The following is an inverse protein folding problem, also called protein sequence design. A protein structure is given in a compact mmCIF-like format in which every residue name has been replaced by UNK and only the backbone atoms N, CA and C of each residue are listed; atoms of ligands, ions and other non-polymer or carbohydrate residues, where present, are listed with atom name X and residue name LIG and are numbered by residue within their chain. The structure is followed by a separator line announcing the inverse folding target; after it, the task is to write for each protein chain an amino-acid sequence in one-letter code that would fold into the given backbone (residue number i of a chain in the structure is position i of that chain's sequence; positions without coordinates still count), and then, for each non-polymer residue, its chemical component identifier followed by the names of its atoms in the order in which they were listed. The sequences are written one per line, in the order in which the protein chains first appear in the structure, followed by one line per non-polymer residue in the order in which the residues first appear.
data_IF_780881860253
#
_entry.id   IF_780881860253
#
_cell.length_a   1.000
_cell.length_b   1.000
_cell.length_c   1.000
_cell.angle_alpha   90.00
_cell.angle_beta   90.00
_cell.angle_gamma   90.00
#
_symmetry.space_group_name_H-M   'P 1'
#
loop_
_entity.id
_entity.type
_entity.pdbx_description
1 polymer ?
#
# COMPACT_ATOMS: atom_id res chain seq x y z
N UNK A 1 7.19 31.26 12.30
CA UNK A 1 8.31 30.54 12.99
C UNK A 1 9.56 30.69 13.44
N UNK A 2 9.59 31.35 14.51
CA UNK A 2 11.34 31.84 14.99
C UNK A 2 12.00 30.51 14.97
N UNK A 3 12.71 30.69 14.30
CA UNK A 3 13.86 30.09 14.74
C UNK A 3 14.78 29.65 16.40
N UNK A 4 14.63 28.93 17.02
CA UNK A 4 15.15 29.16 18.21
C UNK A 4 16.87 29.08 18.15
N UNK A 5 17.37 29.89 18.94
CA UNK A 5 18.83 30.44 18.88
C UNK A 5 19.51 29.14 19.60
N UNK A 6 19.66 28.26 19.65
CA UNK A 6 19.99 26.94 19.65
C UNK A 6 20.17 26.25 18.65
N UNK A 7 18.82 26.40 17.35
CA UNK A 7 19.14 25.96 16.40
C UNK A 7 20.19 26.86 15.37
N UNK A 8 19.83 27.91 15.55
CA UNK A 8 20.80 28.80 14.68
C UNK A 8 21.90 28.61 15.22
N UNK A 9 22.32 28.31 16.32
CA UNK A 9 24.19 28.60 16.54
C UNK A 9 24.66 27.41 15.42
N UNK A 10 23.74 26.10 15.83
CA UNK A 10 23.89 24.44 14.99
C UNK A 10 24.43 25.07 14.14
N UNK A 11 23.35 26.20 12.83
CA UNK A 11 23.36 26.22 11.35
C UNK A 11 24.29 26.75 11.07
N UNK A 12 25.13 27.85 12.01
CA UNK A 12 26.59 28.93 11.58
C UNK A 12 27.63 27.93 12.28
N UNK A 13 27.55 27.32 13.16
CA UNK A 13 29.03 26.45 13.47
C UNK A 13 29.06 25.28 11.95
N UNK A 14 28.01 24.78 11.86
CA UNK A 14 27.94 23.80 10.15
C UNK A 14 28.53 24.71 9.11
N UNK A 15 28.34 25.96 9.12
CA UNK A 15 28.77 26.42 7.88
C UNK A 15 30.18 27.55 7.94
N UNK A 16 30.63 27.77 8.90
CA UNK A 16 31.67 27.87 9.42
C UNK A 16 32.52 26.96 10.03
N UNK A 17 32.51 25.61 9.93
CA UNK A 17 33.23 24.36 9.96
C UNK A 17 33.91 24.44 8.37
N UNK A 18 33.21 24.60 7.67
CA UNK A 18 33.36 24.52 5.81
C UNK A 18 33.89 25.49 5.40
N UNK A 19 34.27 26.67 6.45
CA UNK A 19 35.11 28.07 5.92
C UNK A 19 35.66 28.54 6.63
N UNK A 20 37.00 27.89 7.00
CA UNK A 20 37.52 28.42 8.16
C UNK A 20 38.59 29.26 7.72
N UNK A 21 38.34 29.82 6.60
CA UNK A 21 39.65 30.64 6.35
C UNK A 21 39.09 32.40 6.26
N UNK A 22 37.75 32.26 6.64
CA UNK A 22 36.72 33.65 6.85
C UNK A 22 37.14 34.10 7.89
N UNK A 23 37.00 35.56 8.19
CA UNK A 23 36.87 36.34 9.10
C UNK A 23 35.31 36.24 10.15
N UNK A 24 35.25 36.01 11.15
CA UNK A 24 33.80 36.19 11.80
C UNK A 24 32.75 37.08 11.54
N UNK A 25 31.84 36.54 11.13
CA UNK A 25 30.54 37.47 10.83
C UNK A 25 30.05 37.71 9.32
N UNK A 26 31.01 37.47 8.34
CA UNK A 26 30.53 37.58 7.22
C UNK A 26 30.46 35.57 6.39
N UNK A 27 28.93 36.27 5.96
CA UNK A 27 28.85 34.47 5.12
C UNK A 27 28.89 34.48 3.74
N UNK A 28 29.59 34.30 2.94
CA UNK A 28 29.96 34.12 2.00
C UNK A 28 29.01 33.47 0.94
N UNK A 29 28.39 33.97 -0.14
CA UNK A 29 27.15 33.64 -1.09
C UNK A 29 26.93 32.10 -1.31
N UNK A 30 28.08 31.12 -1.14
CA UNK A 30 27.87 29.68 -0.73
C UNK A 30 27.63 29.36 0.04
N UNK A 31 28.09 29.89 1.11
CA UNK A 31 27.43 29.79 2.96
C UNK A 31 26.39 30.26 2.78
N UNK A 32 25.67 31.03 2.29
CA UNK A 32 24.06 31.51 2.67
C UNK A 32 23.46 30.70 1.95
N UNK A 33 23.66 30.08 0.79
CA UNK A 33 22.84 29.12 -0.26
C UNK A 33 22.61 27.59 0.97
N UNK A 34 23.83 26.98 1.24
CA UNK A 34 24.07 26.16 2.26
C UNK A 34 23.19 26.51 3.59
N UNK A 35 23.26 27.43 3.99
CA UNK A 35 22.32 27.89 5.19
C UNK A 35 20.99 28.00 4.77
N UNK A 36 20.47 28.43 3.68
CA UNK A 36 19.41 28.36 3.43
C UNK A 36 18.88 27.08 3.23
N UNK A 37 19.12 25.95 2.31
CA UNK A 37 18.99 24.76 2.73
C UNK A 37 18.72 23.87 3.93
N UNK A 38 19.81 24.39 4.57
CA UNK A 38 19.73 23.76 6.18
C UNK A 38 18.49 24.59 7.05
N UNK A 39 18.07 25.54 6.36
CA UNK A 39 16.46 25.97 7.42
C UNK A 39 15.40 25.56 6.99
N UNK A 40 15.58 25.09 5.52
CA UNK A 40 14.69 24.21 5.31
C UNK A 40 14.30 22.66 6.33
N UNK A 41 16.04 22.06 6.16
CA UNK A 41 15.90 21.12 7.15
C UNK A 41 14.97 21.24 8.73
N UNK A 42 13.93 20.38 9.20
CA UNK A 42 13.46 20.62 10.41
C UNK A 42 14.27 19.25 11.21
N UNK A 43 15.17 20.05 12.50
CA UNK A 43 16.09 18.86 13.40
C UNK A 43 15.41 18.66 14.32
N UNK A 44 15.30 17.35 14.65
CA UNK A 44 14.60 16.78 15.51
C UNK A 44 15.39 16.18 16.60
N UNK A 45 15.86 16.46 17.67
CA UNK A 45 16.98 15.88 18.93
C UNK A 45 16.20 15.18 19.60
N UNK A 46 16.69 13.74 18.98
CA UNK A 46 16.43 12.36 19.20
C UNK A 46 16.74 12.40 21.06
N UNK A 47 16.56 12.82 21.89
CA UNK A 47 17.10 12.29 23.06
C UNK A 47 15.71 11.48 23.62
N UNK A 48 16.42 10.22 23.92
CA UNK A 48 16.00 9.02 24.34
C UNK A 48 16.84 8.25 25.46
N UNK A 49 16.04 8.30 26.59
CA UNK A 49 16.88 7.85 27.46
C UNK A 49 16.67 6.24 27.29
N UNK A 50 17.46 5.57 27.26
CA UNK A 50 17.80 4.23 27.14
C UNK A 50 16.45 3.42 28.25
N UNK A 51 15.80 2.71 28.08
CA UNK A 51 14.92 2.07 29.29
C UNK A 51 15.30 0.66 28.85
N UNK A 52 15.35 0.11 30.01
CA UNK A 52 14.90 -1.65 29.81
C UNK A 52 14.50 -2.33 28.64
N UNK A 53 13.50 -1.82 28.17
CA UNK A 53 12.44 -2.18 26.92
C UNK A 53 13.24 -1.84 25.68
N UNK A 54 14.04 -0.17 25.72
CA UNK A 54 14.96 -0.62 24.69
C UNK A 54 16.05 -1.24 24.23
N UNK A 55 16.35 -2.14 25.38
CA UNK A 55 17.49 -3.02 25.55
C UNK A 55 17.06 -4.60 24.76
N UNK A 56 15.41 -4.87 25.22
CA UNK A 56 14.83 -5.92 24.62
C UNK A 56 14.66 -5.66 23.57
N UNK A 57 13.76 -4.95 22.85
CA UNK A 57 13.79 -4.29 21.64
C UNK A 57 14.93 -4.05 20.58
N UNK A 58 15.97 -3.78 21.08
CA UNK A 58 17.55 -3.93 20.58
C UNK A 58 17.79 -5.25 20.50
N UNK A 59 18.01 -6.18 21.08
CA UNK A 59 17.82 -7.53 20.85
C UNK A 59 17.24 -8.00 20.31
N UNK A 60 16.06 -8.07 20.21
CA UNK A 60 14.96 -8.42 19.06
C UNK A 60 14.55 -8.11 17.73
N UNK A 61 15.33 -7.07 17.28
CA UNK A 61 15.67 -6.36 16.27
C UNK A 61 16.82 -6.95 15.52
N UNK A 62 18.03 -7.27 16.47
CA UNK A 62 19.34 -7.58 16.05
C UNK A 62 18.84 -8.97 15.96
N UNK A 63 18.35 -9.93 16.64
CA UNK A 63 17.46 -11.12 15.99
C UNK A 63 16.96 -11.44 14.39
N UNK A 64 16.42 -10.61 14.16
CA UNK A 64 15.35 -10.36 13.08
C UNK A 64 16.17 -9.97 12.17
N UNK A 65 17.23 -9.30 11.91
CA UNK A 65 18.13 -8.44 11.10
C UNK A 65 19.17 -9.27 10.81
N UNK A 66 19.23 -10.67 11.66
CA UNK A 66 20.58 -11.26 11.46
C UNK A 66 20.23 -12.31 10.09
N UNK A 67 21.70 -11.65 9.02
CA UNK A 67 21.44 -12.28 7.65
C UNK A 67 22.05 -13.54 7.61
N UNK A 68 21.62 -14.73 7.54
CA UNK A 68 22.28 -15.86 6.96
C UNK A 68 22.86 -15.92 5.46
N UNK A 69 24.12 -16.02 5.16
CA UNK A 69 24.67 -15.92 3.84
C UNK A 69 24.65 -17.54 3.50
N UNK A 70 23.85 -17.65 2.07
CA UNK A 70 23.70 -19.13 1.44
C UNK A 70 24.22 -18.99 -0.20
N UNK A 71 24.63 -19.34 -0.75
CA UNK A 71 25.03 -19.36 -1.89
C UNK A 71 25.12 -17.69 -2.39
N UNK A 72 26.31 -16.77 -1.81
CA UNK A 72 26.08 -15.21 -2.48
C UNK A 72 24.87 -14.48 -1.96
N UNK A 73 24.10 -14.66 -1.61
CA UNK A 73 22.88 -13.95 -1.42
C UNK A 73 22.80 -13.89 0.28
N UNK A 74 22.57 -12.71 0.71
CA UNK A 74 22.19 -12.61 2.41
C UNK A 74 20.66 -12.38 2.26
N UNK A 75 20.29 -13.76 2.94
CA UNK A 75 19.04 -13.95 3.84
C UNK A 75 18.74 -13.24 4.63
N UNK A 76 17.74 -12.55 5.52
CA UNK A 76 17.60 -12.09 6.75
C UNK A 76 16.41 -12.70 7.02
N UNK A 77 16.48 -13.66 8.72
CA UNK A 77 16.17 -14.22 9.09
C UNK A 77 14.34 -13.93 9.01
N UNK A 78 13.97 -13.07 9.34
CA UNK A 78 12.78 -12.20 9.02
C UNK A 78 12.16 -12.89 7.50
N UNK A 79 13.14 -12.87 6.30
CA UNK A 79 12.39 -13.12 5.24
C UNK A 79 12.59 -14.64 4.99
N UNK A 80 13.03 -15.24 6.06
CA UNK A 80 13.02 -16.53 5.70
C UNK A 80 11.48 -17.17 6.30
N UNK A 81 11.44 -16.64 7.59
CA UNK A 81 10.29 -16.50 8.38
C UNK A 81 9.23 -16.70 7.62
N UNK A 82 9.15 -15.44 6.59
CA UNK A 82 7.86 -15.01 5.90
C UNK A 82 7.76 -16.14 4.61
N UNK A 83 8.51 -16.51 3.79
CA UNK A 83 9.07 -17.28 3.05
C UNK A 83 8.07 -18.84 3.61
N UNK A 84 8.64 -19.53 4.55
CA UNK A 84 8.24 -20.42 5.20
C UNK A 84 6.69 -20.75 5.49
N UNK A 85 6.02 -19.62 6.16
CA UNK A 85 4.62 -18.94 5.85
C UNK A 85 3.78 -19.00 4.86
N UNK A 86 4.63 -18.31 4.03
CA UNK A 86 3.77 -18.07 2.61
C UNK A 86 3.23 -19.57 2.26
N UNK A 87 4.88 -20.27 2.02
CA UNK A 87 4.76 -21.77 1.23
C UNK A 87 3.92 -22.31 2.01
N UNK A 88 4.17 -22.59 3.62
CA UNK A 88 2.69 -23.49 4.30
C UNK A 88 1.20 -22.94 3.86
N UNK A 89 0.89 -21.28 3.78
CA UNK A 89 -0.18 -20.54 3.65
C UNK A 89 -0.68 -21.11 2.12
N UNK A 90 0.61 -21.36 1.43
CA UNK A 90 0.00 -21.57 -0.40
C UNK A 90 -0.68 -23.21 -0.13
N UNK A 91 0.26 -24.05 0.31
CA UNK A 91 -0.28 -25.63 0.33
C UNK A 91 -1.63 -25.63 1.22
N UNK A 92 -2.01 -25.14 2.06
CA UNK A 92 -3.03 -25.14 2.93
C UNK A 92 -4.23 -24.43 1.99
N UNK A 93 -3.84 -23.25 0.80
CA UNK A 93 -4.83 -22.74 0.01
C UNK A 93 -5.08 -23.78 -1.06
N UNK A 94 -4.15 -24.67 -1.69
CA UNK A 94 -4.07 -25.29 -2.90
C UNK A 94 -5.15 -26.48 -2.44
N UNK A 95 -4.95 -27.11 -1.36
CA UNK A 95 -6.15 -28.14 -0.72
C UNK A 95 -7.06 -27.73 -0.34
N UNK A 96 -7.41 -26.64 0.17
CA UNK A 96 -8.79 -25.99 0.40
C UNK A 96 -9.49 -25.86 -1.28
N UNK A 97 -8.96 -25.45 -2.60
CA UNK A 97 -9.22 -24.92 -3.14
C UNK A 97 -9.57 -26.60 -4.00
N UNK A 98 -8.84 -27.39 -4.07
CA UNK A 98 -8.86 -28.56 -4.31
C UNK A 98 -10.27 -29.57 -3.91
N UNK A 99 -10.57 -29.60 -1.94
CA UNK A 99 -11.53 -29.69 -1.69
C UNK A 99 -13.07 -28.90 -1.24
N UNK A 100 -13.55 -27.76 -2.87
CA UNK A 100 -14.15 -26.61 -2.47
C UNK A 100 -15.75 -27.56 -2.29
N UNK A 101 -15.74 -29.06 -2.99
CA UNK A 101 -17.07 -29.74 -2.67
C UNK A 101 -17.16 -30.20 -1.55
N UNK A 102 -16.14 -30.37 -0.47
CA UNK A 102 -16.36 -30.86 1.25
C UNK A 102 -14.95 -30.08 1.80
N UNK A 103 -15.08 -29.41 2.53
CA UNK A 103 -13.50 -28.73 2.82
C UNK A 103 -13.93 -29.73 4.02
N UNK A 104 -12.45 -30.36 4.14
CA UNK A 104 -12.01 -31.36 5.53
C UNK A 104 -12.24 -30.53 6.92
N UNK A 105 -12.43 -30.55 7.80
CA UNK A 105 -12.37 -29.93 9.05
C UNK A 105 -10.69 -29.70 9.69
N UNK A 106 -9.74 -31.09 8.73
CA UNK A 106 -8.62 -30.38 9.37
C UNK A 106 -7.49 -29.37 8.55
N UNK A 107 -8.14 -28.99 7.37
CA UNK A 107 -7.75 -28.10 6.69
C UNK A 107 -7.96 -26.55 7.13
N UNK A 108 -9.07 -26.89 7.97
CA UNK A 108 -10.31 -25.41 8.52
C UNK A 108 -8.90 -25.25 9.78
N UNK A 109 -8.86 -26.27 10.74
CA UNK A 109 -7.91 -26.29 11.92
C UNK A 109 -6.76 -25.54 11.21
N UNK A 110 -5.98 -26.32 10.41
CA UNK A 110 -4.53 -25.75 10.07
C UNK A 110 -4.65 -24.53 9.74
N UNK A 111 -5.58 -23.74 9.26
CA UNK A 111 -5.95 -22.43 8.99
C UNK A 111 -6.09 -21.66 10.33
N UNK A 112 -6.74 -22.25 10.82
CA UNK A 112 -6.59 -21.52 12.44
C UNK A 112 -5.39 -21.31 13.13
N UNK A 113 -4.45 -22.39 12.93
CA UNK A 113 -3.25 -22.49 13.82
C UNK A 113 -2.61 -21.62 12.68
N UNK A 114 -2.23 -21.47 11.31
CA UNK A 114 -1.43 -20.38 10.50
C UNK A 114 -1.74 -19.37 10.91
N UNK A 115 -3.14 -19.01 11.08
CA UNK A 115 -3.48 -17.14 11.45
C UNK A 115 -2.76 -17.08 12.57
N UNK A 116 -2.77 -18.36 13.68
CA UNK A 116 -3.02 -17.73 15.27
C UNK A 116 -1.12 -17.48 14.98
N UNK A 117 -0.19 -18.49 14.82
CA UNK A 117 0.86 -18.13 14.28
C UNK A 117 1.66 -17.12 13.99
N UNK A 118 0.41 -16.40 12.81
CA UNK A 118 0.99 -14.91 12.01
C UNK A 118 0.39 -14.08 12.84
N UNK A 119 -0.70 -13.95 13.57
CA UNK A 119 -0.73 -13.04 15.06
C UNK A 119 0.42 -12.71 15.62
N UNK A 120 0.80 -14.09 16.18
CA UNK A 120 2.07 -14.29 17.40
C UNK A 120 3.22 -13.71 16.94
N UNK A 121 3.38 -13.80 15.12
CA UNK A 121 4.88 -13.14 14.94
C UNK A 121 4.56 -11.47 14.67
N UNK A 122 2.87 -11.35 14.33
CA UNK A 122 3.26 -9.91 13.86
C UNK A 122 3.08 -8.52 15.26
N UNK A 123 2.63 -9.27 16.63
CA UNK A 123 2.94 -8.90 18.00
C UNK A 123 4.48 -8.77 18.52
N UNK A 124 5.04 -10.23 18.22
CA UNK A 124 6.09 -10.47 18.39
C UNK A 124 7.46 -9.07 17.65
N UNK A 125 6.65 -9.16 16.48
CA UNK A 125 6.84 -7.57 15.46
C UNK A 125 6.71 -6.11 16.03
N UNK A 126 5.61 -6.16 16.67
CA UNK A 126 4.76 -5.23 17.29
C UNK A 126 5.82 -4.95 18.39
N UNK A 127 6.52 -5.28 18.95
CA UNK A 127 6.77 -5.46 20.30
C UNK A 127 8.76 -5.41 20.02
N UNK A 128 9.13 -5.89 19.11
CA UNK A 128 10.71 -5.89 18.68
C UNK A 128 10.78 -4.08 17.85
N UNK A 129 9.77 -3.47 16.89
CA UNK A 129 9.44 -2.27 16.25
C UNK A 129 9.09 -1.35 17.38
N UNK A 130 8.19 -1.62 18.07
CA UNK A 130 7.46 -0.60 18.71
C UNK A 130 6.34 -0.13 17.90
N UNK A 131 5.41 0.57 18.26
CA UNK A 131 4.12 0.99 17.50
C UNK A 131 4.49 1.84 16.41
N UNK A 132 5.35 2.98 16.88
CA UNK A 132 5.40 4.27 15.60
C UNK A 132 6.05 3.53 14.97
N UNK A 133 6.95 2.74 14.88
CA UNK A 133 8.29 3.08 13.38
C UNK A 133 7.35 1.76 12.68
N UNK A 134 6.71 0.20 13.40
CA UNK A 134 6.18 -0.68 13.06
C UNK A 134 5.02 -0.24 12.16
N UNK A 135 4.12 0.95 12.29
CA UNK A 135 2.79 1.14 11.27
C UNK A 135 3.76 2.80 10.36
N UNK A 136 4.64 2.77 10.69
CA UNK A 136 5.01 3.87 9.59
C UNK A 136 5.76 3.05 8.09
N UNK A 137 6.23 1.45 8.11
CA UNK A 137 6.62 1.04 7.10
C UNK A 137 4.91 0.17 6.65
N UNK A 138 4.83 0.65 5.03
CA UNK A 138 3.38 0.50 4.39
C UNK A 138 3.44 -1.21 4.57
N UNK A 139 4.56 -1.98 4.35
CA UNK A 139 4.49 -3.44 4.50
C UNK A 139 3.81 -4.14 5.74
N UNK A 140 3.99 -3.48 6.92
CA UNK A 140 3.60 -4.19 7.80
C UNK A 140 2.47 -3.68 8.19
N UNK A 141 1.53 -2.39 7.92
CA UNK A 141 0.43 -2.03 8.26
C UNK A 141 -0.42 -3.08 6.58
N UNK A 142 0.12 -3.22 5.69
CA UNK A 142 -0.88 -4.37 4.96
C UNK A 142 -0.49 -5.78 5.84
N UNK A 143 0.34 -6.22 6.35
CA UNK A 143 0.54 -7.39 7.18
C UNK A 143 -0.40 -7.91 8.18
N UNK A 144 -0.68 -6.53 9.13
CA UNK A 144 -1.63 -6.11 10.58
C UNK A 144 -3.11 -6.07 9.71
N UNK A 145 -3.54 -5.35 8.68
CA UNK A 145 -4.98 -5.57 8.09
C UNK A 145 -4.76 -7.07 7.53
N UNK A 146 -4.25 -7.63 6.96
CA UNK A 146 -4.50 -8.88 6.57
C UNK A 146 -5.16 -9.82 7.76
N UNK A 147 -4.57 -9.57 9.08
CA UNK A 147 -4.57 -10.53 10.26
C UNK A 147 -6.22 -10.18 10.79
N UNK A 148 -6.54 -8.85 11.23
CA UNK A 148 -7.77 -8.42 11.47
C UNK A 148 -8.40 -9.13 10.38
N UNK A 149 -8.83 -9.04 9.03
CA UNK A 149 -9.08 -9.40 8.40
C UNK A 149 -9.73 -10.82 8.78
N UNK A 150 -8.73 -11.47 8.52
CA UNK A 150 -8.17 -12.98 9.17
C UNK A 150 -9.08 -13.49 10.56
N UNK A 151 -8.96 -12.80 11.26
CA UNK A 151 -9.73 -12.69 12.87
C UNK A 151 -11.09 -12.77 12.68
N UNK A 152 -11.19 -11.43 12.22
CA UNK A 152 -12.79 -10.84 11.72
C UNK A 152 -13.45 -12.17 10.90
N UNK A 153 -13.03 -13.03 9.79
CA UNK A 153 -13.19 -14.31 9.46
C UNK A 153 -14.03 -15.28 10.36
N UNK A 154 -12.77 -15.87 11.16
CA UNK A 154 -13.38 -16.99 11.94
C UNK A 154 -13.89 -16.70 13.05
N UNK A 155 -14.50 -15.05 13.54
CA UNK A 155 -15.03 -14.97 14.76
C UNK A 155 -16.39 -14.62 14.11
N UNK A 156 -16.85 -13.94 12.41
CA UNK A 156 -17.71 -14.39 12.41
C UNK A 156 -18.41 -15.41 11.79
N UNK A 157 -17.75 -16.17 11.31
CA UNK A 157 -17.65 -17.80 10.99
C UNK A 157 -18.55 -18.27 12.42
N UNK A 158 -17.89 -18.01 13.91
CA UNK A 158 -18.29 -18.52 14.64
C UNK A 158 -19.28 -18.06 15.25
N UNK A 159 -19.96 -16.66 15.07
CA UNK A 159 -21.22 -16.03 15.49
C UNK A 159 -22.36 -16.38 15.32
N UNK A 160 -22.36 -16.57 13.74
CA UNK A 160 -23.56 -16.43 12.76
C UNK A 160 -24.26 -18.01 11.67
N UNK A 161 -25.35 -17.92 11.91
CA UNK A 161 -25.36 -19.12 10.92
C UNK A 161 -26.08 -17.76 9.51
N UNK A 162 -26.83 -18.58 8.19
CA UNK A 162 -25.95 -18.75 6.87
C UNK A 162 -26.13 -17.35 6.20
N UNK A 163 -25.53 -16.28 6.51
CA UNK A 163 -25.34 -15.31 5.64
C UNK A 163 -23.79 -15.62 3.84
N UNK A 164 -24.90 -15.69 3.20
CA UNK A 164 -23.86 -16.38 1.83
C UNK A 164 -22.51 -16.47 2.01
N UNK A 165 -22.42 -17.58 2.29
CA UNK A 165 -21.39 -18.15 2.81
C UNK A 165 -20.39 -18.23 1.49
N UNK A 166 -20.52 -18.26 0.29
CA UNK A 166 -20.06 -18.14 -0.81
C UNK A 166 -19.38 -17.04 -0.40
N UNK A 167 -20.11 -15.54 -0.75
CA UNK A 167 -19.34 -14.57 -0.67
C UNK A 167 -18.16 -14.19 0.56
N UNK A 168 -18.62 -14.36 1.79
CA UNK A 168 -17.70 -13.89 2.71
C UNK A 168 -16.56 -15.06 2.36
N UNK A 169 -16.97 -16.45 1.94
CA UNK A 169 -15.62 -17.41 2.02
C UNK A 169 -14.75 -16.95 0.35
N UNK A 170 -15.11 -16.43 -0.41
CA UNK A 170 -14.68 -15.89 -1.91
C UNK A 170 -13.66 -14.24 -1.29
N UNK A 171 -14.45 -13.49 -0.07
CA UNK A 171 -13.39 -12.40 -0.10
C UNK A 171 -12.13 -12.99 0.82
N UNK A 172 -12.02 -13.73 1.47
CA UNK A 172 -11.27 -14.44 2.44
C UNK A 172 -10.08 -15.22 2.13
N UNK A 173 -10.49 -15.59 0.98
CA UNK A 173 -9.32 -16.61 -0.23
C UNK A 173 -8.74 -15.60 -0.93
N UNK A 174 -9.31 -14.23 -1.17
CA UNK A 174 -8.76 -13.28 -1.59
C UNK A 174 -7.53 -12.48 -0.49
N UNK A 175 -8.25 -12.09 0.77
CA UNK A 175 -7.33 -11.39 1.95
C UNK A 175 -6.15 -12.95 2.24
N UNK A 176 -6.39 -14.20 2.16
CA UNK A 176 -5.35 -15.05 2.03
C UNK A 176 -4.22 -15.29 1.01
N UNK A 177 -4.72 -14.98 -0.14
CA UNK A 177 -4.07 -15.06 -1.34
C UNK A 177 -3.36 -13.71 -1.29
N UNK A 178 -3.88 -12.50 -0.86
CA UNK A 178 -2.86 -11.06 -0.17
C UNK A 178 -1.23 -11.46 0.26
N UNK A 179 -1.35 -12.58 1.10
CA UNK A 179 -0.19 -12.98 1.88
C UNK A 179 0.84 -13.24 0.75
N UNK A 180 1.05 -14.10 -0.57
CA UNK A 180 1.77 -14.27 -1.27
C UNK A 180 2.33 -13.07 -1.96
N UNK A 181 1.04 -12.17 -1.74
CA UNK A 181 2.21 -10.16 -2.17
C UNK A 181 3.48 -10.22 -0.99
N UNK A 182 3.36 -10.45 -0.11
CA UNK A 182 4.53 -10.90 0.77
C UNK A 182 5.99 -11.21 0.23
N UNK A 183 5.97 -11.57 -0.89
CA UNK A 183 6.88 -12.27 -1.71
C UNK A 183 7.66 -11.30 -2.62
N UNK A 184 6.92 -10.46 -2.76
CA UNK A 184 7.84 -9.01 -3.34
C UNK A 184 8.57 -8.32 -2.43
N UNK A 185 7.95 -8.51 -1.11
CA UNK A 185 9.24 -7.74 -0.03
C UNK A 185 10.69 -8.56 -0.43
N UNK A 186 10.95 -9.84 -1.06
CA UNK A 186 12.01 -10.46 -1.00
C UNK A 186 12.74 -9.67 -2.20
N UNK A 187 12.24 -9.51 -3.62
CA UNK A 187 12.67 -9.21 -4.21
C UNK A 187 13.09 -7.66 -4.11
N UNK A 188 14.18 -7.12 -3.75
CA UNK A 188 14.94 -6.00 -3.97
C UNK A 188 14.31 -5.29 -5.37
N UNK A 189 14.69 -5.75 -6.55
CA UNK A 189 13.80 -4.99 -7.37
C UNK A 189 12.67 -5.04 -7.66
N UNK A 190 11.92 -5.37 -7.49
CA UNK A 190 10.30 -5.43 -7.05
C UNK A 190 9.96 -4.30 -6.54
N UNK A 191 10.83 -4.01 -5.09
CA UNK A 191 10.58 -3.19 -4.26
C UNK A 191 11.01 -1.46 -4.91
N UNK A 192 12.20 -1.81 -5.36
CA UNK A 192 12.43 -0.18 -6.17
C UNK A 192 11.78 -0.09 -7.33
N UNK A 193 11.04 -0.56 -7.79
CA UNK A 193 9.59 -0.32 -8.87
C UNK A 193 8.66 -0.06 -7.77
N UNK A 194 8.34 -0.58 -6.89
CA UNK A 194 7.08 0.17 -6.05
C UNK A 194 7.53 1.06 -5.37
N UNK A 195 8.65 1.32 -5.00
CA UNK A 195 8.50 3.09 -4.60
C UNK A 195 8.90 3.36 -5.69
N UNK A 196 9.50 3.51 -6.54
CA UNK A 196 9.31 4.62 -7.72
C UNK A 196 8.05 4.86 -8.44
N UNK A 197 6.85 4.00 -8.33
CA UNK A 197 5.39 3.29 -8.54
C UNK A 197 4.90 4.85 -7.55
N UNK A 198 5.43 4.59 -6.24
CA UNK A 198 4.66 5.58 -5.00
C UNK A 198 4.84 6.99 -4.79
N UNK A 199 5.83 7.44 -5.52
CA UNK A 199 6.75 8.58 -5.78
C UNK A 199 6.20 9.14 -7.46
N UNK A 200 6.04 9.09 -8.23
CA UNK A 200 5.03 8.95 -9.39
C UNK A 200 3.34 9.26 -8.96
N UNK A 201 2.79 8.20 -8.17
CA UNK A 201 1.59 8.35 -7.89
C UNK A 201 0.76 9.61 -7.61
N UNK A 202 1.50 10.46 -6.61
CA UNK A 202 0.91 11.74 -6.74
C UNK A 202 0.45 12.63 -8.02
N UNK A 203 1.80 12.79 -9.12
CA UNK A 203 2.00 13.36 -10.00
C UNK A 203 0.71 12.58 -10.66
N UNK A 204 0.94 11.24 -11.07
CA UNK A 204 -0.10 10.41 -11.66
C UNK A 204 -1.83 10.69 -11.67
N UNK A 205 -1.83 10.74 -10.43
CA UNK A 205 -3.16 11.39 -9.45
C UNK A 205 -3.53 12.74 -10.10
N UNK A 206 -3.05 13.41 -10.25
CA UNK A 206 -2.97 15.46 -10.53
C UNK A 206 -3.34 15.53 -11.64
N UNK A 207 -2.94 14.67 -12.66
CA UNK A 207 -3.17 14.38 -14.44
C UNK A 207 -4.72 13.77 -13.88
N UNK A 208 -4.42 12.26 -13.81
CA UNK A 208 -5.71 11.71 -13.92
C UNK A 208 -6.97 12.38 -13.31
N UNK A 209 -7.21 13.42 -12.16
CA UNK A 209 -8.12 13.98 -11.95
C UNK A 209 -8.68 15.19 -13.29
N UNK A 210 -7.45 16.06 -13.85
CA UNK A 210 -7.56 16.70 -14.81
C UNK A 210 -8.14 15.66 -15.96
N UNK A 211 -7.29 14.69 -16.35
CA UNK A 211 -8.08 13.66 -17.32
C UNK A 211 -9.78 13.50 -17.20
N UNK A 212 -10.04 13.56 -16.18
CA UNK A 212 -11.56 13.00 -15.48
C UNK A 212 -12.28 14.07 -15.33
N UNK A 213 -11.90 15.04 -14.95
CA UNK A 213 -12.35 16.55 -15.46
C UNK A 213 -12.95 16.95 -17.11
N UNK A 214 -11.89 16.34 -17.54
CA UNK A 214 -12.32 16.61 -19.19
C UNK A 214 -13.44 15.49 -19.66
N UNK A 215 -13.32 14.56 -19.25
CA UNK A 215 -14.18 12.80 -19.55
C UNK A 215 -15.30 13.54 -18.99
N UNK A 216 -15.79 14.18 -17.68
CA UNK A 216 -16.82 14.71 -16.57
C UNK A 216 -17.67 15.70 -17.73
N UNK A 217 -17.27 16.80 -18.43
CA UNK A 217 -18.04 17.61 -19.09
C UNK A 217 -18.10 16.75 -20.54
N UNK A 218 -17.42 15.89 -21.23
CA UNK A 218 -17.86 15.59 -22.50
C UNK A 218 -19.14 14.86 -21.77
N UNK A 219 -18.87 13.64 -21.08
CA UNK A 219 -20.22 13.10 -20.61
C UNK A 219 -21.30 13.99 -20.59
N UNK A 220 -20.99 15.00 -19.88
CA UNK A 220 -22.44 15.84 -19.35
C UNK A 220 -23.02 16.29 -20.31
N UNK A 221 -21.64 16.83 -21.48
CA UNK A 221 -22.06 17.42 -22.83
C UNK A 221 -23.74 15.95 -23.66
N UNK A 222 -22.68 14.91 -23.47
CA UNK A 222 -22.83 13.85 -24.12
C UNK A 222 -24.45 13.21 -23.46
N UNK A 223 -24.19 13.16 -22.89
CA UNK A 223 -25.64 12.94 -22.23
C UNK A 223 -27.34 14.29 -21.83
N UNK A 224 -26.70 15.56 -22.22
CA UNK A 224 -27.79 16.14 -22.71
C UNK A 224 -27.99 16.51 -24.00
N UNK A 225 -26.67 15.97 -25.39
CA UNK A 225 -27.52 16.24 -26.45
C UNK A 225 -27.71 15.00 -27.45
N UNK A 226 -27.16 13.60 -27.16
CA UNK A 226 -27.20 12.33 -27.51
C UNK A 226 -28.17 11.53 -27.37
N UNK A 227 -28.74 11.39 -25.28
CA UNK A 227 -29.20 10.40 -24.96
C UNK A 227 -30.41 9.79 -25.42
N UNK A 228 -31.22 11.23 -26.08
CA UNK A 228 -32.55 10.84 -26.95
C UNK A 228 -32.33 10.09 -27.98
N UNK A 229 -31.34 10.80 -28.92
CA UNK A 229 -30.64 10.53 -30.05
C UNK A 229 -30.56 8.73 -29.79
N UNK A 230 -30.15 8.34 -29.01
CA UNK A 230 -29.26 6.68 -29.02
C UNK A 230 -30.18 6.24 -28.46
N UNK A 231 -31.42 6.51 -27.13
CA UNK A 231 -32.30 5.79 -27.42
C UNK A 231 -33.12 5.57 -28.10
N UNK A 232 -33.67 6.51 -28.88
CA UNK A 232 -34.50 6.06 -29.97
C UNK A 232 -34.17 5.01 -31.34
N UNK A 233 -32.25 5.40 -31.29
CA UNK A 233 -31.86 4.56 -31.91
C UNK A 233 -31.92 3.17 -31.98
N UNK A 234 -31.80 2.90 -30.42
CA UNK A 234 -32.13 1.48 -29.78
C UNK A 234 -33.74 1.13 -29.69
N UNK A 235 -34.31 1.99 -29.64
CA UNK A 235 -35.77 1.80 -29.27
C UNK A 235 -36.65 0.99 -31.17
N UNK A 236 -35.77 0.51 -31.76
CA UNK A 236 -36.41 0.20 -33.37
C UNK A 236 -37.01 1.07 -34.00
N UNK A 237 -37.49 0.17 -35.24
CA UNK A 237 -36.97 0.79 -36.79
C UNK A 237 -38.17 2.01 -37.08
N UNK A 238 -37.84 3.11 -36.75
CA UNK A 238 -38.51 4.58 -36.58
C UNK A 238 -37.73 5.82 -37.41
N UNK A 239 -36.49 5.20 -37.21
CA UNK A 239 -35.49 7.00 -37.82
C UNK A 239 -34.43 6.40 -38.85
N UNK A 240 -34.45 6.18 -40.22
CA UNK A 240 -33.78 6.17 -40.90
C UNK A 240 -32.05 6.58 -40.25
N UNK A 241 -31.51 6.13 -39.51
CA UNK A 241 -30.43 5.80 -39.25
C UNK A 241 -29.11 5.86 -39.92
N UNK A 242 -29.55 5.08 -41.38
CA UNK A 242 -28.75 5.07 -42.89
C UNK A 242 -28.01 6.22 -43.04
N UNK A 243 -26.86 6.54 -42.87
CA UNK A 243 -25.63 7.30 -43.38
C UNK A 243 -24.89 8.25 -42.15
N UNK A 244 -25.47 7.54 -40.97
CA UNK A 244 -24.71 7.91 -39.36
C UNK A 244 -23.36 7.04 -39.81
N UNK A 245 -21.86 7.37 -39.56
CA UNK A 245 -20.88 6.68 -39.28
C UNK A 245 -20.89 5.78 -37.92
N UNK A 246 -21.70 6.51 -37.04
CA UNK A 246 -22.15 5.98 -35.82
C UNK A 246 -23.14 4.99 -35.44
N UNK A 247 -24.24 4.66 -36.26
CA UNK A 247 -25.31 3.99 -36.41
C UNK A 247 -25.41 2.74 -35.91
N UNK A 248 -24.03 2.32 -36.74
CA UNK A 248 -23.74 0.76 -36.81
C UNK A 248 -23.11 0.17 -35.37
N UNK A 249 -22.83 1.30 -34.27
CA UNK A 249 -22.39 1.25 -32.81
C UNK A 249 -23.19 1.75 -32.26
N UNK A 250 -24.33 2.13 -32.26
CA UNK A 250 -25.44 2.51 -31.32
C UNK A 250 -25.94 1.69 -30.48
N UNK A 251 -25.64 0.58 -30.47
CA UNK A 251 -26.12 -0.36 -29.60
C UNK A 251 -24.95 0.03 -28.23
N UNK A 252 -23.46 -0.04 -28.68
CA UNK A 252 -22.69 0.02 -28.01
C UNK A 252 -22.79 1.53 -27.06
N UNK A 253 -23.31 2.42 -27.55
CA UNK A 253 -23.46 3.81 -26.94
C UNK A 253 -24.25 3.88 -25.84
N UNK A 254 -24.19 3.93 -24.56
CA UNK A 254 -24.99 4.37 -23.41
C UNK A 254 -25.08 5.52 -23.07
N UNK A 255 -25.42 6.63 -23.32
CA UNK A 255 -25.65 8.18 -23.13
C UNK A 255 -27.28 7.94 -21.69
N UNK A 256 -27.56 7.35 -21.32
CA UNK A 256 -28.56 7.11 -20.23
C UNK A 256 -28.33 8.10 -18.59
N UNK A 257 -26.96 7.64 -18.64
CA UNK A 257 -26.85 8.51 -16.90
C UNK A 257 -25.08 8.49 -17.24
N UNK A 258 -24.63 9.61 -16.22
CA UNK A 258 -23.77 9.82 -16.38
C UNK A 258 -22.60 9.05 -15.96
N UNK A 259 -22.99 7.89 -15.30
CA UNK A 259 -21.35 6.77 -15.27
C UNK A 259 -21.48 5.76 -16.57
N UNK A 260 -22.81 5.45 -17.40
CA UNK A 260 -22.51 4.85 -18.64
C UNK A 260 -22.35 5.78 -19.69
N UNK A 261 -22.18 7.14 -19.76
CA UNK A 261 -21.68 8.06 -20.54
C UNK A 261 -20.31 8.18 -20.29
N UNK A 262 -19.74 7.51 -19.29
CA UNK A 262 -18.56 7.96 -18.90
C UNK A 262 -17.25 7.27 -19.03
N UNK A 263 -18.17 6.02 -19.83
CA UNK A 263 -18.03 4.86 -19.87
C UNK A 263 -17.70 4.22 -21.53
N UNK A 264 -18.68 5.11 -21.95
CA UNK A 264 -19.14 5.42 -23.53
C UNK A 264 -17.95 6.41 -24.17
#
# INVERSE_FOLDING_TARGET
PSLSDEFADVMFDAVDKEHADLKEGLVPQKGFLQLCALVDVQFRKRQRAKTHIDVLRQQGVAMFERAFMIGGHRFVVSDLVILCIVFFSYVQSYHVAQSISAPTDEWRVAGALLLAVFCAEACLRLACYGPREYFQNGFHKLDTFCNIMGIAYYVYAGLSPPIDHQTVFDITLVVRALRVARIVKLWSMLLMIMRTVERALPAILRLLLIFFAVLYAYATIAENLYADKVTKAQAGPGMPLHGLPWAAHAQQLTFTNFPSSCLT
#
